data_IF_973595186445
#
_entry.id   IF_973595186445
#
_cell.length_a   1.000
_cell.length_b   1.000
_cell.length_c   1.000
_cell.angle_alpha   90.00
_cell.angle_beta   90.00
_cell.angle_gamma   90.00
#
_symmetry.space_group_name_H-M   'P 1'
#
loop_
_entity.id
_entity.type
_entity.pdbx_description
1 polymer ?
#
# COMPACT_ATOMS: atom_id res chain seq x y z
N UNK A 1 46.09 5.03 -27.55
CA UNK A 1 45.90 5.88 -26.52
C UNK A 1 44.62 6.65 -25.31
N UNK A 2 44.81 5.87 -24.30
CA UNK A 2 43.65 5.66 -23.06
C UNK A 2 42.46 6.18 -23.56
N UNK A 3 41.30 5.03 -24.28
CA UNK A 3 39.79 5.23 -23.91
C UNK A 3 39.40 5.32 -22.71
N UNK A 4 38.83 6.07 -22.17
CA UNK A 4 38.43 6.80 -20.78
C UNK A 4 38.02 5.08 -20.02
N UNK A 5 38.67 5.17 -18.52
CA UNK A 5 38.57 4.62 -17.68
C UNK A 5 37.06 5.11 -16.98
N UNK A 6 36.35 4.29 -17.16
CA UNK A 6 34.87 4.59 -16.74
C UNK A 6 35.42 4.05 -15.05
N UNK A 7 34.95 5.42 -14.03
CA UNK A 7 35.65 5.14 -13.18
C UNK A 7 35.01 4.02 -11.97
N UNK A 8 35.95 2.96 -11.83
CA UNK A 8 35.86 1.65 -11.50
C UNK A 8 35.07 1.48 -9.83
N UNK A 9 35.79 2.92 -9.30
CA UNK A 9 35.32 3.96 -7.91
C UNK A 9 33.76 2.92 -7.76
N UNK A 10 33.54 3.07 -6.52
CA UNK A 10 31.53 2.78 -6.36
C UNK A 10 31.46 3.67 -5.62
N UNK A 11 30.54 4.85 -6.46
CA UNK A 11 29.29 5.32 -5.25
C UNK A 11 28.47 4.65 -4.71
N UNK A 12 28.81 4.41 -3.19
CA UNK A 12 28.08 4.26 -2.33
C UNK A 12 26.09 5.00 -2.56
N UNK A 13 26.36 5.84 -2.47
CA UNK A 13 25.52 7.07 -2.36
C UNK A 13 24.23 6.59 -3.51
N UNK A 14 24.84 6.73 -4.31
CA UNK A 14 23.97 6.66 -5.51
C UNK A 14 23.12 5.35 -5.58
N UNK A 15 23.65 4.11 -5.52
CA UNK A 15 23.23 3.11 -4.96
C UNK A 15 21.75 3.06 -3.85
N UNK A 16 22.47 3.69 -2.53
CA UNK A 16 21.07 3.68 -1.63
C UNK A 16 20.30 4.53 -2.31
N UNK A 17 20.07 5.87 -2.70
CA UNK A 17 19.29 6.53 -3.13
C UNK A 17 18.14 5.21 -3.97
N UNK A 18 18.14 4.57 -4.76
CA UNK A 18 17.44 3.31 -5.28
C UNK A 18 17.00 2.16 -4.10
N UNK A 19 17.97 2.18 -3.38
CA UNK A 19 17.29 1.66 -1.31
C UNK A 19 17.18 1.82 -0.80
N UNK A 20 16.55 3.33 -0.65
CA UNK A 20 16.08 4.16 0.58
C UNK A 20 14.74 3.13 1.17
N UNK A 21 13.54 2.72 -0.10
CA UNK A 21 12.43 2.24 0.23
C UNK A 21 12.48 0.72 0.87
N UNK A 22 13.91 0.54 1.46
CA UNK A 22 13.93 -0.88 1.99
C UNK A 22 13.94 -0.58 3.36
N UNK A 23 14.28 0.72 4.20
CA UNK A 23 13.94 0.88 5.42
C UNK A 23 12.56 1.51 5.81
N UNK A 24 11.93 2.02 5.18
CA UNK A 24 10.23 2.15 5.19
C UNK A 24 9.57 1.66 5.41
N UNK A 25 9.74 0.38 5.05
CA UNK A 25 8.08 -0.68 5.63
C UNK A 25 8.82 -0.81 6.94
N UNK A 26 9.52 -1.56 7.01
CA UNK A 26 10.16 -2.36 8.56
C UNK A 26 9.78 -1.25 9.46
N UNK A 27 10.39 0.44 9.55
CA UNK A 27 9.79 1.43 10.09
C UNK A 27 8.47 1.82 10.38
N UNK A 28 7.71 1.56 9.56
CA UNK A 28 6.35 1.99 9.74
C UNK A 28 5.28 0.72 10.48
N UNK A 29 6.41 -0.03 10.12
CA UNK A 29 5.51 -1.88 10.96
C UNK A 29 5.74 -1.89 12.17
N UNK A 30 7.41 -1.45 13.05
CA UNK A 30 7.26 -1.27 14.08
C UNK A 30 7.12 0.00 14.63
N UNK A 31 6.63 1.33 14.24
CA UNK A 31 5.80 2.51 14.94
C UNK A 31 4.43 1.82 14.79
N UNK A 32 3.48 0.91 13.81
CA UNK A 32 2.11 0.21 14.16
C UNK A 32 2.04 -0.13 15.31
N UNK A 33 3.25 -1.06 15.45
CA UNK A 33 3.46 -2.57 16.18
C UNK A 33 3.16 -1.59 17.63
N UNK A 34 4.56 -0.77 17.79
CA UNK A 34 4.33 0.36 19.25
C UNK A 34 3.02 1.26 19.72
N UNK A 35 2.01 1.82 18.54
CA UNK A 35 0.71 2.06 18.64
C UNK A 35 -0.28 1.46 19.18
N UNK A 36 -0.18 0.46 18.45
CA UNK A 36 -0.86 -1.08 19.24
C UNK A 36 -0.46 -1.49 20.28
N UNK A 37 0.72 -1.77 20.96
CA UNK A 37 0.96 -1.59 21.90
C UNK A 37 0.45 -0.30 23.30
N UNK A 38 0.99 0.80 22.87
CA UNK A 38 0.30 2.01 23.60
C UNK A 38 -1.25 2.16 23.84
N UNK A 39 -1.81 1.75 22.83
CA UNK A 39 -3.76 1.72 23.01
C UNK A 39 -3.94 0.62 23.70
N UNK A 40 -3.35 -0.74 23.78
CA UNK A 40 -3.78 -2.01 24.37
C UNK A 40 -3.60 -2.05 26.36
N UNK A 41 -2.07 -1.20 26.17
CA UNK A 41 -1.51 -0.81 27.62
C UNK A 41 -2.48 0.21 28.38
N UNK A 42 -2.79 1.43 27.51
CA UNK A 42 -3.35 2.63 28.11
C UNK A 42 -4.86 2.21 28.29
N UNK A 43 -5.44 1.23 27.38
CA UNK A 43 -6.92 0.85 27.92
C UNK A 43 -7.11 -0.21 29.07
N UNK A 44 -6.44 -1.17 28.99
CA UNK A 44 -6.10 -1.89 30.57
C UNK A 44 -6.12 -0.86 31.98
N UNK A 45 -4.67 -0.05 31.34
CA UNK A 45 -4.71 0.82 32.58
C UNK A 45 -5.80 2.06 32.91
N UNK A 46 -6.33 2.18 32.31
CA UNK A 46 -7.36 2.85 32.15
C UNK A 46 -8.66 2.18 32.92
N UNK A 47 -8.67 0.94 33.07
CA UNK A 47 -9.96 0.26 32.99
C UNK A 47 -9.56 -0.66 34.88
N UNK A 48 -8.58 -1.07 34.62
CA UNK A 48 -7.68 -2.02 36.19
C UNK A 48 -7.52 -0.77 37.15
N UNK A 49 -6.97 0.44 37.22
CA UNK A 49 -6.80 1.07 37.98
C UNK A 49 -7.89 1.70 38.69
N UNK A 50 -9.05 2.04 38.16
CA UNK A 50 -10.36 2.47 38.96
C UNK A 50 -10.75 1.26 39.48
N UNK A 51 -10.97 -0.06 38.68
CA UNK A 51 -11.76 -1.11 39.53
C UNK A 51 -11.43 -1.68 40.45
N UNK A 52 -9.49 -1.48 40.62
CA UNK A 52 -8.89 -1.85 41.70
C UNK A 52 -9.75 -0.96 43.16
N UNK A 53 -9.10 0.22 43.05
CA UNK A 53 -9.52 1.28 43.73
C UNK A 53 -11.24 1.07 44.61
N UNK A 54 -12.27 0.84 43.25
CA UNK A 54 -13.58 0.61 43.66
C UNK A 54 -13.43 -0.95 44.67
N UNK A 55 -13.08 -1.77 44.12
CA UNK A 55 -12.77 -2.97 44.76
C UNK A 55 -12.30 -2.83 46.02
N UNK A 56 -11.09 -1.84 46.37
CA UNK A 56 -10.14 -2.04 47.89
C UNK A 56 -11.41 -1.15 48.84
N UNK A 57 -11.93 -0.11 48.19
CA UNK A 57 -13.01 1.12 48.86
C UNK A 57 -14.14 0.28 49.30
N UNK A 58 -15.00 -0.59 48.28
CA UNK A 58 -16.05 -1.13 48.73
C UNK A 58 -15.89 -2.68 50.02
N UNK A 59 -14.51 -2.76 49.73
CA UNK A 59 -14.55 -3.93 50.55
C UNK A 59 -14.13 -3.19 52.15
N UNK A 60 -13.07 -2.05 51.92
CA UNK A 60 -13.05 -1.39 53.68
C UNK A 60 -14.06 -0.49 53.67
N UNK A 61 -15.07 0.07 52.73
CA UNK A 61 -16.10 0.16 53.36
C UNK A 61 -17.69 -0.61 54.04
N UNK A 62 -17.20 -2.39 54.01
CA UNK A 62 -18.40 -2.65 53.51
C UNK A 62 -19.74 -2.75 52.99
N UNK A 63 -19.33 -2.32 51.78
CA UNK A 63 -20.26 -2.19 50.60
C UNK A 63 -20.60 -3.57 49.95
N UNK A 64 -19.27 -4.00 49.98
CA UNK A 64 -19.83 -5.19 48.95
C UNK A 64 -19.26 -6.09 49.76
N UNK A 65 -19.69 -7.56 49.40
CA UNK A 65 -19.29 -8.69 50.02
C UNK A 65 -18.11 -9.20 49.65
N UNK A 66 -17.30 -9.91 50.51
CA UNK A 66 -16.48 -11.27 50.19
C UNK A 66 -16.19 -11.72 48.90
N UNK A 67 -17.79 -12.43 48.33
CA UNK A 67 -17.71 -12.99 46.98
C UNK A 67 -18.03 -11.96 46.16
N UNK A 68 -18.30 -10.57 46.11
CA UNK A 68 -18.42 -10.11 44.86
C UNK A 68 -17.15 -9.21 44.90
N UNK A 69 -16.22 -8.69 46.17
CA UNK A 69 -14.44 -8.37 45.83
C UNK A 69 -14.20 -9.51 45.15
N UNK A 70 -14.36 -10.83 45.86
CA UNK A 70 -13.23 -12.33 45.19
C UNK A 70 -14.04 -11.77 43.25
N UNK A 71 -14.96 -11.78 43.25
CA UNK A 71 -14.99 -11.82 41.89
C UNK A 71 -14.60 -10.80 40.79
N UNK A 72 -15.10 -9.59 41.79
CA UNK A 72 -13.87 -8.46 40.99
C UNK A 72 -12.27 -8.82 40.50
N UNK A 73 -11.82 -9.22 41.77
CA UNK A 73 -10.32 -9.64 41.84
C UNK A 73 -10.32 -10.59 40.60
N UNK A 74 -11.04 -11.96 40.36
CA UNK A 74 -10.91 -13.04 39.59
C UNK A 74 -11.14 -11.69 38.00
N UNK A 75 -11.61 -11.03 37.54
CA UNK A 75 -12.04 -10.62 36.10
C UNK A 75 -10.80 -9.89 36.15
N UNK A 76 -10.23 -9.12 37.09
CA UNK A 76 -9.14 -8.13 36.79
C UNK A 76 -8.05 -9.28 36.48
N UNK A 77 -7.41 -9.91 37.16
CA UNK A 77 -6.76 -11.31 36.81
C UNK A 77 -7.05 -12.01 35.76
N UNK A 78 -8.39 -12.23 35.29
CA UNK A 78 -8.75 -12.50 33.90
C UNK A 78 -8.10 -11.92 32.78
N UNK A 79 -8.13 -10.30 32.71
CA UNK A 79 -7.91 -9.23 31.84
C UNK A 79 -6.74 -9.06 32.19
N UNK A 80 -5.78 -8.89 32.96
CA UNK A 80 -4.35 -8.88 32.94
C UNK A 80 -3.29 -10.46 32.39
N UNK A 81 -4.40 -11.32 32.79
CA UNK A 81 -3.79 -12.28 32.09
C UNK A 81 -3.97 -12.26 30.32
N UNK A 82 -4.98 -11.46 29.63
CA UNK A 82 -5.41 -11.40 28.85
C UNK A 82 -4.83 -10.16 27.84
N UNK A 83 -4.35 -9.61 28.71
CA UNK A 83 -2.87 -8.55 28.69
C UNK A 83 -1.65 -8.99 28.30
N UNK A 84 -1.16 -9.83 28.96
CA UNK A 84 0.20 -10.45 29.54
C UNK A 84 -0.17 -11.00 28.07
N UNK A 85 -1.01 -12.22 27.37
CA UNK A 85 -0.88 -12.89 26.10
C UNK A 85 -1.09 -11.76 24.82
N UNK A 86 -1.80 -10.84 24.77
CA UNK A 86 -1.70 -9.76 24.06
C UNK A 86 -0.17 -9.08 24.00
N UNK A 87 0.79 -8.88 25.03
CA UNK A 87 2.28 -8.61 24.67
C UNK A 87 2.95 -9.27 24.57
N UNK A 88 3.13 -10.38 24.52
CA UNK A 88 4.03 -11.46 24.23
C UNK A 88 3.55 -11.36 23.01
N UNK A 89 2.80 -11.73 22.12
CA UNK A 89 2.37 -11.48 20.24
C UNK A 89 3.15 -10.34 19.85
N UNK A 90 2.72 -8.91 20.33
CA UNK A 90 3.47 -7.82 19.78
C UNK A 90 4.89 -7.45 19.99
N UNK A 91 5.04 -8.31 21.44
CA UNK A 91 6.88 -8.26 21.54
C UNK A 91 7.68 -9.32 20.67
N UNK A 92 6.93 -10.47 20.16
CA UNK A 92 7.29 -11.06 19.17
C UNK A 92 7.42 -10.62 17.88
N UNK A 93 6.17 -10.18 17.45
CA UNK A 93 6.33 -9.02 15.90
C UNK A 93 7.37 -8.25 16.17
N UNK A 94 7.85 -7.30 17.68
CA UNK A 94 8.63 -6.54 17.52
C UNK A 94 9.91 -6.65 17.23
N UNK A 95 10.17 -7.91 18.11
CA UNK A 95 11.66 -8.93 17.46
C UNK A 95 11.94 -8.71 16.49
N UNK A 96 10.62 -9.31 15.67
CA UNK A 96 10.81 -10.11 14.41
C UNK A 96 11.46 -8.59 12.72
N UNK A 97 10.41 -7.45 13.42
CA UNK A 97 10.52 -6.55 12.63
C UNK A 97 12.13 -5.71 13.23
N UNK A 98 12.58 -5.93 14.32
CA UNK A 98 13.80 -5.28 14.66
C UNK A 98 14.85 -6.44 13.91
N UNK A 99 14.96 -7.61 13.86
CA UNK A 99 16.09 -8.52 13.14
C UNK A 99 15.88 -8.09 11.76
N UNK A 100 15.03 -7.93 11.10
CA UNK A 100 14.78 -7.53 9.80
C UNK A 100 15.35 -6.08 9.01
N UNK A 101 14.91 -5.40 9.98
CA UNK A 101 15.71 -4.05 10.00
C UNK A 101 17.24 -3.81 10.44
N UNK A 102 17.75 -4.33 11.47
CA UNK A 102 18.68 -4.88 11.70
C UNK A 102 19.86 -5.20 10.34
N UNK A 103 19.36 -6.59 9.98
CA UNK A 103 19.73 -7.50 8.45
C UNK A 103 20.16 -5.87 7.67
N UNK A 104 18.54 -5.16 6.64
CA UNK A 104 18.52 -4.48 6.21
C UNK A 104 19.50 -3.83 6.61
N UNK A 105 19.95 -2.92 7.53
CA UNK A 105 20.78 -1.96 7.69
C UNK A 105 22.35 -2.11 7.56
N UNK A 106 22.69 -3.59 7.64
CA UNK A 106 23.66 -4.39 7.48
C UNK A 106 24.19 -4.36 6.50
N UNK A 107 23.15 -5.32 5.56
CA UNK A 107 23.55 -5.22 4.10
C UNK A 107 23.71 -3.92 3.58
N UNK A 108 23.13 -3.00 3.96
CA UNK A 108 23.31 -1.23 3.75
C UNK A 108 24.66 -1.03 3.56
N UNK A 109 25.31 -1.03 5.00
CA UNK A 109 25.91 -0.80 5.74
C UNK A 109 27.42 -1.45 4.86
N UNK A 110 27.01 -3.11 4.05
CA UNK A 110 28.23 -3.44 4.06
C UNK A 110 28.94 -2.97 2.80
N UNK A 111 27.97 -2.57 1.82
CA UNK A 111 27.73 -1.81 0.80
C UNK A 111 29.57 -0.30 0.77
N UNK A 112 29.37 -0.01 1.43
CA UNK A 112 30.09 1.32 2.34
C UNK A 112 31.60 0.50 2.92
N UNK A 113 31.57 -0.71 2.83
CA UNK A 113 32.75 -1.27 3.30
C UNK A 113 33.39 -1.36 1.80
N UNK A 114 32.64 -1.22 0.64
CA UNK A 114 32.92 -1.73 -0.82
C UNK A 114 33.60 -0.85 -1.64
N UNK A 115 34.80 -0.81 -2.22
CA UNK A 115 35.79 0.48 -2.79
C UNK A 115 35.51 0.42 -4.53
N UNK A 116 35.21 -1.38 -4.76
CA UNK A 116 35.32 -0.95 -6.14
C UNK A 116 34.43 -1.87 -6.95
N UNK A 117 33.62 -1.44 -8.20
CA UNK A 117 32.85 -2.31 -8.68
C UNK A 117 33.33 -3.93 -8.98
N UNK A 118 34.87 -3.83 -9.29
CA UNK A 118 35.44 -5.25 -9.78
C UNK A 118 35.49 -5.87 -8.33
N UNK A 119 35.52 -5.62 -7.55
CA UNK A 119 35.28 -6.44 -5.83
C UNK A 119 34.49 -8.06 -6.01
N UNK A 120 35.03 -9.05 -5.76
CA UNK A 120 34.34 -9.67 -5.35
C UNK A 120 33.13 -10.15 -4.33
N UNK A 121 33.18 -9.20 -3.19
CA UNK A 121 32.22 -8.48 -2.68
C UNK A 121 31.09 -7.81 -2.96
N UNK A 122 31.43 -7.12 -3.96
CA UNK A 122 30.34 -6.54 -4.70
C UNK A 122 29.82 -7.15 -5.55
N UNK A 123 30.49 -8.04 -5.98
CA UNK A 123 29.39 -9.42 -6.68
C UNK A 123 28.58 -10.09 -6.26
N UNK A 124 29.07 -10.45 -4.73
CA UNK A 124 27.68 -11.40 -3.74
C UNK A 124 26.93 -9.97 -3.34
N UNK A 125 27.53 -9.11 -2.98
CA UNK A 125 26.22 -8.09 -2.57
C UNK A 125 25.40 -7.79 -3.58
N UNK A 126 25.62 -7.17 -4.96
CA UNK A 126 24.61 -6.85 -5.81
C UNK A 126 23.50 -8.26 -6.59
N UNK A 127 24.49 -9.85 -6.15
CA UNK A 127 23.52 -10.81 -6.55
C UNK A 127 22.35 -10.73 -5.28
N UNK A 128 22.81 -10.38 -3.75
CA UNK A 128 22.01 -10.27 -3.11
C UNK A 128 20.89 -9.38 -2.93
N UNK A 129 21.10 -8.75 -3.83
CA UNK A 129 20.42 -7.46 -3.91
C UNK A 129 19.35 -7.91 -5.10
N UNK A 130 20.28 -8.37 -6.43
CA UNK A 130 19.05 -8.89 -7.17
C UNK A 130 18.02 -10.12 -7.06
N UNK A 131 18.71 -10.82 -6.45
CA UNK A 131 17.87 -11.59 -5.94
C UNK A 131 16.56 -11.47 -4.83
N UNK A 132 16.43 -10.41 -4.03
CA UNK A 132 15.81 -9.29 -2.70
C UNK A 132 14.97 -8.72 -4.07
N UNK A 133 15.49 -8.03 -5.20
CA UNK A 133 14.34 -7.30 -6.35
C UNK A 133 13.45 -8.10 -7.04
N UNK A 134 13.77 -9.62 -6.98
CA UNK A 134 13.28 -10.61 -8.02
C UNK A 134 11.99 -10.86 -7.17
N UNK A 135 12.40 -10.94 -5.41
CA UNK A 135 11.25 -11.32 -4.60
C UNK A 135 10.42 -10.62 -4.72
N UNK A 136 10.56 -9.07 -4.61
CA UNK A 136 9.50 -7.75 -4.44
C UNK A 136 8.78 -8.44 -6.27
N UNK A 137 9.26 -8.34 -7.21
CA UNK A 137 8.51 -8.59 -8.12
C UNK A 137 7.83 -9.61 -8.73
N UNK A 138 8.20 -10.86 -7.64
CA UNK A 138 7.31 -12.01 -7.85
C UNK A 138 6.08 -11.82 -6.40
N UNK A 139 6.33 -11.20 -5.77
CA UNK A 139 5.11 -10.92 -4.96
C UNK A 139 4.56 -9.92 -5.66
N UNK A 140 4.69 -8.67 -6.37
CA UNK A 140 3.67 -7.93 -7.16
C UNK A 140 2.85 -8.35 -8.36
N UNK A 141 3.67 -9.55 -8.76
CA UNK A 141 2.88 -9.96 -10.28
C UNK A 141 1.81 -11.19 -9.67
N UNK A 142 1.88 -11.10 -8.12
CA UNK A 142 0.91 -12.11 -7.67
C UNK A 142 1.57 -14.13 -7.51
N UNK A 143 2.86 -13.94 -7.85
CA UNK A 143 3.42 -15.15 -7.59
C UNK A 143 4.20 -15.26 -5.97
N UNK A 144 3.67 -15.16 -4.77
CA UNK A 144 3.70 -15.40 -3.87
C UNK A 144 4.68 -16.81 -3.04
N UNK A 145 4.32 -17.62 -3.37
CA UNK A 145 4.79 -19.18 -2.88
C UNK A 145 6.07 -19.25 -3.78
N UNK A 146 6.57 -18.84 -4.93
CA UNK A 146 7.35 -18.84 -5.90
C UNK A 146 7.99 -18.21 -5.39
N UNK A 147 7.91 -16.91 -4.68
CA UNK A 147 8.91 -15.78 -4.11
C UNK A 147 9.23 -16.32 -2.86
N UNK A 148 8.45 -16.35 -1.71
CA UNK A 148 8.92 -17.24 -0.52
C UNK A 148 9.90 -19.19 -0.89
N UNK A 149 9.69 -19.49 -1.76
CA UNK A 149 10.84 -20.89 -1.99
C UNK A 149 11.93 -19.83 -2.56
N UNK A 150 12.05 -18.79 -2.90
CA UNK A 150 13.39 -18.15 -3.99
C UNK A 150 14.09 -16.95 -2.52
N UNK A 151 13.00 -17.08 -1.79
CA UNK A 151 13.26 -16.41 0.04
C UNK A 151 14.45 -16.99 0.38
N UNK A 152 13.63 -18.38 0.85
CA UNK A 152 14.15 -19.44 1.72
C UNK A 152 15.58 -19.94 1.10
N UNK A 153 15.77 -20.14 -0.53
CA UNK A 153 16.59 -20.97 -0.90
C UNK A 153 18.01 -20.10 -1.10
N UNK A 154 17.86 -18.58 -0.96
CA UNK A 154 18.70 -17.69 -0.57
C UNK A 154 19.20 -17.16 0.27
N UNK A 155 18.17 -17.76 1.50
CA UNK A 155 18.44 -17.42 2.89
C UNK A 155 17.80 -15.73 2.92
N UNK A 156 17.37 -15.16 2.41
CA UNK A 156 16.78 -13.82 2.53
C UNK A 156 15.60 -13.18 2.89
N UNK A 157 15.00 -14.22 3.23
CA UNK A 157 13.93 -14.11 4.03
C UNK A 157 13.51 -12.36 5.28
N UNK A 158 14.90 -12.00 5.85
CA UNK A 158 14.39 -10.83 6.28
C UNK A 158 15.01 -9.61 5.52
N UNK A 159 14.96 -9.71 4.16
CA UNK A 159 15.58 -8.53 3.91
C UNK A 159 14.43 -8.51 2.58
N UNK A 160 13.23 -9.48 2.39
CA UNK A 160 11.56 -9.47 1.75
C UNK A 160 10.76 -9.03 2.87
N UNK A 161 9.71 -8.94 2.41
CA UNK A 161 8.28 -8.50 3.06
C UNK A 161 7.39 -9.15 2.32
N UNK A 162 7.37 -10.35 2.46
CA UNK A 162 6.19 -11.57 1.92
C UNK A 162 4.94 -11.31 2.64
N UNK A 163 5.28 -11.33 4.26
CA UNK A 163 4.15 -11.15 4.59
C UNK A 163 2.72 -10.02 4.12
N UNK A 164 3.58 -8.70 4.10
CA UNK A 164 2.84 -7.72 3.57
C UNK A 164 2.39 -7.77 2.52
N UNK A 165 2.57 -8.31 1.39
CA UNK A 165 2.84 -8.66 0.45
C UNK A 165 1.73 -9.15 -0.04
N UNK A 166 1.51 -10.52 0.86
CA UNK A 166 0.34 -11.71 1.39
C UNK A 166 -0.86 -10.89 1.40
N UNK A 167 -0.61 -10.17 2.60
CA UNK A 167 -1.82 -9.77 2.93
C UNK A 167 -2.42 -8.51 1.91
N UNK A 168 -2.29 -7.83 1.11
CA UNK A 168 -1.92 -6.83 0.36
C UNK A 168 -2.99 -7.89 -0.64
N UNK A 169 -2.01 -8.87 -1.13
CA UNK A 169 -2.76 -9.84 -2.02
C UNK A 169 -4.16 -10.26 -1.88
N UNK A 170 -4.37 -10.53 -0.47
CA UNK A 170 -5.60 -11.34 0.07
C UNK A 170 -6.49 -9.71 -0.34
N UNK A 171 -5.99 -8.80 0.61
CA UNK A 171 -7.85 -7.43 0.64
C UNK A 171 -7.58 -7.89 -1.41
N UNK A 172 -6.81 -7.63 -2.02
CA UNK A 172 -7.33 -7.10 -3.31
C UNK A 172 -8.01 -8.75 -3.96
N UNK A 173 -7.77 -9.81 -2.98
CA UNK A 173 -8.28 -10.78 -3.96
C UNK A 173 -9.64 -10.74 -3.74
N UNK A 174 -9.89 -10.70 -2.19
CA UNK A 174 -11.07 -10.00 -1.40
C UNK A 174 -12.50 -8.87 -2.17
N UNK A 175 -11.28 -7.73 -2.63
CA UNK A 175 -11.79 -6.69 -3.47
C UNK A 175 -12.68 -7.66 -4.74
N UNK A 176 -11.53 -8.25 -5.54
CA UNK A 176 -12.15 -9.01 -6.82
C UNK A 176 -13.52 -10.03 -6.81
N UNK A 177 -13.78 -10.47 -4.99
CA UNK A 177 -14.96 -11.12 -4.81
C UNK A 177 -15.77 -10.30 -4.40
N UNK A 178 -15.96 -9.16 -4.45
CA UNK A 178 -16.52 -7.87 -3.88
C UNK A 178 -16.88 -7.73 -2.34
N UNK A 179 -15.86 -8.21 -1.85
CA UNK A 179 -15.63 -8.16 -0.26
C UNK A 179 -15.04 -6.52 0.62
N UNK A 180 -15.35 -6.02 0.47
CA UNK A 180 -14.66 -4.51 0.25
C UNK A 180 -14.28 -4.15 2.21
N UNK A 181 -15.10 -4.83 3.20
CA UNK A 181 -14.61 -4.96 4.24
C UNK A 181 -12.71 -4.87 4.74
N UNK A 182 -12.04 -6.21 4.54
CA UNK A 182 -10.99 -5.94 4.59
C UNK A 182 -9.74 -4.65 4.09
N UNK A 183 -10.86 -4.42 3.14
CA UNK A 183 -10.10 -2.83 2.25
C UNK A 183 -10.22 -1.80 3.11
N UNK A 184 -11.99 -1.44 3.58
CA UNK A 184 -12.16 -0.34 4.68
C UNK A 184 -11.24 -0.51 5.48
N UNK A 185 -11.03 -1.87 6.05
CA UNK A 185 -10.27 -1.74 7.49
C UNK A 185 -8.91 -0.67 7.41
N UNK A 186 -8.28 -1.71 6.32
CA UNK A 186 -6.99 -1.24 5.89
C UNK A 186 -7.28 0.30 5.72
N UNK A 187 -8.24 0.98 5.12
CA UNK A 187 -8.02 2.59 4.87
C UNK A 187 -8.45 3.11 6.25
N UNK A 188 -9.05 2.50 7.44
CA UNK A 188 -9.16 3.27 8.77
C UNK A 188 -7.95 3.08 9.37
N UNK A 189 -7.10 1.79 8.67
CA UNK A 189 -5.67 1.86 9.88
C UNK A 189 -4.59 2.63 9.39
N UNK A 190 -4.98 3.21 7.92
CA UNK A 190 -3.79 3.97 7.23
C UNK A 190 -4.46 5.55 6.58
N UNK A 191 -5.78 5.94 7.45
CA UNK A 191 -6.74 7.51 7.97
C UNK A 191 -5.50 8.56 7.13
N UNK A 192 -4.35 8.15 8.17
CA UNK A 192 -3.50 9.45 8.30
C UNK A 192 -2.43 9.68 7.11
N UNK A 193 -2.09 8.62 6.30
CA UNK A 193 -1.87 8.25 5.61
C UNK A 193 -2.24 8.49 4.22
N UNK A 194 -3.50 8.11 4.03
CA UNK A 194 -4.58 8.74 2.72
C UNK A 194 -4.45 9.95 2.88
N UNK A 195 -5.04 10.67 4.24
CA UNK A 195 -5.21 11.96 4.11
C UNK A 195 -4.33 12.91 3.81
N UNK A 196 -2.90 12.62 3.74
CA UNK A 196 -1.58 13.52 3.65
C UNK A 196 -1.40 13.08 1.27
N UNK A 197 -1.65 12.00 1.35
CA UNK A 197 -1.57 11.55 -0.09
C UNK A 197 -2.74 12.03 -1.04
N UNK A 198 -3.63 12.88 -0.09
CA UNK A 198 -4.74 13.44 -1.00
C UNK A 198 -5.94 12.16 -1.57
N UNK A 199 -6.00 10.66 -1.24
CA UNK A 199 -6.01 9.28 -2.01
C UNK A 199 -7.60 9.09 -1.49
N UNK A 200 -8.40 8.94 -2.42
CA UNK A 200 -9.76 9.29 -2.77
C UNK A 200 -10.20 7.28 -2.06
N UNK A 201 -9.38 6.56 -1.95
CA UNK A 201 -9.96 4.73 -1.54
C UNK A 201 -10.93 4.66 -1.06
N UNK A 202 -10.75 5.36 0.27
CA UNK A 202 -12.03 4.77 1.29
C UNK A 202 -13.25 5.22 0.71
N UNK A 203 -13.74 6.92 0.24
CA UNK A 203 -14.46 7.04 -1.03
C UNK A 203 -14.73 6.47 -2.53
N UNK A 204 -13.87 6.05 -3.19
CA UNK A 204 -14.54 4.86 -3.78
C UNK A 204 -14.74 3.86 -3.35
N UNK A 205 -14.41 2.89 -2.88
CA UNK A 205 -14.47 1.66 -1.99
C UNK A 205 -16.28 2.29 -1.45
N UNK A 206 -16.77 3.28 -0.87
CA UNK A 206 -17.84 3.38 -0.10
C UNK A 206 -18.92 4.01 -1.24
N UNK A 207 -18.53 4.61 -2.86
CA UNK A 207 -19.03 4.51 -3.67
C UNK A 207 -19.51 3.15 -4.48
N UNK A 208 -18.67 2.16 -4.18
CA UNK A 208 -19.00 1.05 -5.02
C UNK A 208 -19.77 0.09 -4.50
N UNK A 209 -19.33 0.03 -2.77
CA UNK A 209 -20.40 -0.57 -1.88
C UNK A 209 -21.95 0.11 -2.41
N UNK A 210 -22.00 1.41 -2.63
CA UNK A 210 -23.73 2.11 -2.77
C UNK A 210 -23.94 1.58 -4.25
N UNK A 211 -22.92 1.37 -5.31
CA UNK A 211 -23.49 0.58 -6.44
C UNK A 211 -23.82 -0.20 -6.56
N UNK A 212 -23.19 -0.76 -6.13
CA UNK A 212 -23.54 -2.80 -5.64
C UNK A 212 -25.03 -2.73 -5.20
N UNK A 213 -24.69 -2.02 -3.73
CA UNK A 213 -26.43 -1.74 -3.40
C UNK A 213 -27.75 -1.79 -4.48
N UNK A 214 -27.27 -0.59 -5.26
CA UNK A 214 -28.68 -0.10 -5.64
C UNK A 214 -28.71 -0.99 -7.34
N UNK A 215 -27.71 -1.63 -7.51
CA UNK A 215 -27.63 -2.84 -8.50
C UNK A 215 -28.35 -3.63 -8.19
N UNK A 216 -28.39 -4.21 -7.24
CA UNK A 216 -29.40 -5.18 -6.92
C UNK A 216 -30.65 -5.08 -6.79
N UNK A 217 -31.79 -4.06 -7.37
CA UNK A 217 -32.59 -3.56 -7.80
C UNK A 217 -33.73 -4.21 -6.07
N UNK A 218 -33.48 -4.68 -5.55
CA UNK A 218 -34.42 -5.08 -4.22
C UNK A 218 -34.67 -3.81 -3.21
N UNK A 219 -36.25 -3.73 -3.01
CA UNK A 219 -36.84 -2.25 -2.60
C UNK A 219 -35.82 -2.36 -1.05
N UNK A 220 -35.24 -3.03 -0.27
CA UNK A 220 -34.93 -2.89 1.00
C UNK A 220 -33.97 -2.92 0.98
N UNK A 221 -32.79 -3.77 -0.24
CA UNK A 221 -31.36 -2.58 -0.90
C UNK A 221 -31.19 -1.64 -0.91
N UNK A 222 -31.79 -0.87 -1.57
CA UNK A 222 -32.42 0.70 -1.89
C UNK A 222 -32.36 1.50 -0.66
N UNK A 223 -33.12 0.97 -0.05
CA UNK A 223 -33.26 1.34 1.60
C UNK A 223 -31.99 2.11 1.98
N UNK A 224 -31.49 0.48 2.16
CA UNK A 224 -30.29 0.34 2.76
C UNK A 224 -29.11 1.01 2.10
N UNK A 225 -29.18 1.91 0.73
CA UNK A 225 -28.10 2.31 0.10
C UNK A 225 -28.70 4.01 0.38
N UNK A 226 -29.60 3.96 0.30
CA UNK A 226 -29.56 5.24 0.75
C UNK A 226 -29.27 5.98 2.37
N UNK A 227 -29.42 5.14 3.26
CA UNK A 227 -29.04 5.16 4.43
C UNK A 227 -27.29 5.27 4.20
N UNK A 228 -26.59 4.23 3.68
CA UNK A 228 -25.32 4.34 3.62
C UNK A 228 -24.69 5.39 2.92
N UNK A 229 -25.16 6.23 1.54
CA UNK A 229 -24.70 7.39 1.19
C UNK A 229 -24.76 8.61 1.99
N UNK A 230 -25.97 8.68 3.30
CA UNK A 230 -26.08 9.69 3.95
C UNK A 230 -24.90 9.49 4.79
N UNK A 231 -24.77 8.05 5.56
CA UNK A 231 -23.50 8.29 6.30
C UNK A 231 -22.19 8.28 5.53
N UNK A 232 -21.85 8.27 4.49
CA UNK A 232 -20.73 8.39 4.21
C UNK A 232 -20.17 8.90 3.06
N UNK A 233 -21.08 8.99 2.02
CA UNK A 233 -20.68 9.35 1.10
C UNK A 233 -21.12 11.33 1.19
N UNK A 234 -21.46 11.63 2.11
CA UNK A 234 -22.41 13.02 2.37
C UNK A 234 -21.25 13.92 2.62
N UNK A 235 -20.12 13.07 3.31
CA UNK A 235 -18.99 14.20 3.96
C UNK A 235 -18.21 14.93 2.66
N UNK A 236 -17.82 13.86 1.80
CA UNK A 236 -17.65 13.99 0.08
C UNK A 236 -18.27 14.84 -0.30
N UNK A 237 -19.23 15.41 -0.14
CA UNK A 237 -20.32 16.54 -1.34
C UNK A 237 -19.63 17.32 -1.94
N UNK A 238 -18.89 18.39 -1.41
CA UNK A 238 -18.12 19.48 -1.85
C UNK A 238 -17.28 19.41 -2.63
N UNK A 239 -16.34 18.00 -2.06
CA UNK A 239 -15.20 17.43 -3.09
C UNK A 239 -15.34 16.62 -4.16
N UNK A 240 -16.55 15.66 -3.73
CA UNK A 240 -16.93 14.44 -5.30
C UNK A 240 -18.39 14.68 -5.62
N UNK A 241 -19.03 15.55 -5.45
CA UNK A 241 -20.28 15.99 -6.22
C UNK A 241 -20.59 14.96 -7.49
N UNK A 242 -19.85 15.46 -8.21
CA UNK A 242 -20.09 14.52 -9.68
C UNK A 242 -20.14 13.43 -9.83
N UNK A 243 -19.78 12.52 -8.90
CA UNK A 243 -19.66 11.25 -8.79
C UNK A 243 -20.73 10.69 -7.92
N UNK A 244 -21.09 11.09 -6.83
CA UNK A 244 -22.20 11.51 -6.01
C UNK A 244 -23.59 11.24 -6.87
N UNK A 245 -23.56 12.66 -7.39
CA UNK A 245 -25.03 12.87 -8.25
C UNK A 245 -25.10 11.44 -9.56
N UNK A 246 -23.99 10.98 -10.16
CA UNK A 246 -23.82 10.39 -11.10
C UNK A 246 -24.42 8.90 -10.61
N UNK A 247 -23.77 8.37 -9.30
CA UNK A 247 -23.98 7.27 -8.70
C UNK A 247 -25.93 7.53 -8.31
N UNK A 248 -26.41 8.29 -7.53
CA UNK A 248 -27.75 8.58 -7.47
C UNK A 248 -28.26 8.84 -8.33
N UNK A 249 -28.19 8.83 -9.60
CA UNK A 249 -28.70 8.56 -10.72
C UNK A 249 -29.45 7.71 -11.04
N UNK A 250 -28.66 6.52 -10.60
CA UNK A 250 -28.59 4.91 -10.53
C UNK A 250 -29.95 4.70 -10.33
N UNK A 251 -30.45 5.11 -9.31
CA UNK A 251 -31.33 4.87 -8.79
C UNK A 251 -32.93 5.07 -9.80
N UNK A 252 -32.97 6.32 -10.42
CA UNK A 252 -34.01 6.53 -11.73
C UNK A 252 -33.86 5.48 -12.97
N UNK A 253 -32.58 4.96 -13.30
CA UNK A 253 -32.86 4.16 -14.48
C UNK A 253 -32.67 2.42 -13.95
N UNK A 254 -33.35 1.99 -14.83
CA UNK A 254 -32.94 0.48 -14.80
C UNK A 254 -31.94 0.20 -15.18
N UNK A 255 -31.37 -1.58 -14.61
CA UNK A 255 -30.29 -1.97 -14.86
C UNK A 255 -29.73 -2.11 -16.06
N UNK A 256 -30.62 -1.97 -17.36
CA UNK A 256 -30.04 -2.41 -18.95
C UNK A 256 -30.44 -1.19 -19.52
N UNK A 257 -29.76 0.05 -19.39
CA UNK A 257 -30.06 1.48 -19.52
C UNK A 257 -28.89 1.38 -20.50
N UNK A 258 -29.28 1.81 -21.36
CA UNK A 258 -28.03 2.61 -22.47
C UNK A 258 -27.28 4.14 -22.39
N UNK A 259 -27.96 5.02 -21.23
CA UNK A 259 -27.92 6.19 -20.78
C UNK A 259 -26.25 6.02 -20.73
N UNK A 260 -25.16 6.56 -21.18
CA UNK A 260 -24.45 7.27 -20.45
C UNK A 260 -24.46 8.31 -19.55
N UNK A 261 -23.53 8.47 -18.71
CA UNK A 261 -22.31 7.67 -18.24
C UNK A 261 -23.20 6.71 -17.26
N UNK A 262 -24.07 6.16 -17.28
CA UNK A 262 -25.19 5.20 -16.15
C UNK A 262 -24.64 3.68 -16.80
N UNK A 263 -24.89 3.22 -17.67
CA UNK A 263 -23.87 2.45 -18.35
C UNK A 263 -22.71 2.11 -18.14
N UNK A 264 -21.38 2.97 -18.03
CA UNK A 264 -20.06 2.67 -17.48
C UNK A 264 -19.90 2.95 -15.92
N UNK A 265 -20.88 3.17 -15.26
CA UNK A 265 -21.02 2.38 -13.89
C UNK A 265 -21.55 1.51 -13.20
N UNK A 266 -22.47 0.61 -14.20
CA UNK A 266 -23.04 -1.03 -14.10
C UNK A 266 -22.02 -1.89 -13.86
N UNK A 267 -20.34 -1.06 -13.97
CA UNK A 267 -18.93 -2.52 -14.41
C UNK A 267 -19.28 -3.13 -12.86
N UNK A 268 -19.58 -4.40 -13.15
CA UNK A 268 -19.08 -4.96 -11.35
C UNK A 268 -18.19 -4.68 -10.75
N UNK A 269 -18.19 -5.13 -9.24
CA UNK A 269 -16.88 -4.92 -8.31
C UNK A 269 -15.75 -5.13 -9.19
N UNK A 270 -16.06 -6.30 -9.22
CA UNK A 270 -14.27 -6.97 -10.03
C UNK A 270 -13.54 -5.87 -11.21
N UNK A 271 -14.45 -5.09 -11.91
CA UNK A 271 -14.15 -4.51 -12.99
C UNK A 271 -12.93 -3.07 -12.41
N UNK A 272 -13.86 -2.54 -11.18
CA UNK A 272 -12.84 -1.47 -10.22
C UNK A 272 -12.00 -1.88 -9.60
N UNK A 273 -11.87 -3.01 -9.65
CA UNK A 273 -10.71 -3.20 -8.42
C UNK A 273 -9.25 -3.69 -9.22
N UNK A 274 -9.44 -4.00 -10.35
CA UNK A 274 -8.50 -4.96 -11.22
C UNK A 274 -6.78 -3.90 -11.25
N UNK A 275 -6.99 -3.11 -10.91
CA UNK A 275 -5.74 -1.96 -11.29
C UNK A 275 -5.80 -0.89 -10.36
N UNK A 276 -6.37 -0.08 -9.85
CA UNK A 276 -6.31 1.40 -8.93
C UNK A 276 -6.43 1.03 -8.32
N UNK A 277 -6.98 -0.10 -7.21
CA UNK A 277 -6.83 -0.62 -6.08
C UNK A 277 -5.51 -1.19 -5.80
N UNK A 278 -5.50 -2.45 -6.32
CA UNK A 278 -4.42 -3.20 -6.34
C UNK A 278 -2.89 -2.60 -6.18
N UNK A 279 -2.60 -1.54 -7.22
CA UNK A 279 -1.70 -0.44 -6.99
C UNK A 279 -1.59 0.67 -6.11
N UNK A 280 -2.65 0.88 -5.77
CA UNK A 280 -2.69 1.37 -4.80
C UNK A 280 -2.62 1.11 -3.22
N UNK A 281 -3.14 -0.11 -2.81
CA UNK A 281 -2.79 -0.49 -1.81
C UNK A 281 -1.83 -1.11 -1.19
N UNK A 282 -0.98 -1.55 -2.88
CA UNK A 282 0.40 -2.24 -2.62
C UNK A 282 1.28 -0.65 -2.44
N UNK A 283 1.29 0.36 -3.60
CA UNK A 283 2.35 1.37 -3.27
C UNK A 283 2.04 2.26 -2.07
N UNK A 284 0.81 2.51 -1.43
CA UNK A 284 0.61 3.43 -0.08
C UNK A 284 1.51 1.74 0.96
N UNK A 285 1.19 0.98 1.23
CA UNK A 285 1.72 -0.16 2.02
C UNK A 285 3.19 -0.25 1.91
N UNK A 286 3.52 -0.59 0.48
CA UNK A 286 5.16 -0.54 0.80
C UNK A 286 5.93 1.24 -0.15
N UNK A 287 5.66 1.71 0.02
CA UNK A 287 6.04 3.51 -0.48
C UNK A 287 7.21 3.30 -1.21
N UNK A 288 7.26 2.76 -2.49
CA UNK A 288 8.19 3.01 -3.29
C UNK A 288 9.51 1.85 -4.24
N UNK A 289 8.86 0.77 -3.74
CA UNK A 289 9.94 -0.55 -4.33
C UNK A 289 9.28 -0.76 -5.93
N UNK A 290 8.54 -0.19 -6.48
CA UNK A 290 8.29 -0.43 -7.69
C UNK A 290 9.43 0.22 -8.58
N UNK A 291 10.12 1.18 -8.29
CA UNK A 291 11.01 2.48 -9.03
C UNK A 291 11.95 1.51 -9.14
N UNK A 292 12.44 0.50 -7.84
CA UNK A 292 13.96 0.26 -8.02
C UNK A 292 14.21 -1.18 -9.24
N UNK A 293 12.80 -1.75 -9.04
CA UNK A 293 13.19 -2.68 -10.20
C UNK A 293 13.33 -2.51 -11.70
N UNK A 294 12.28 -2.02 -11.80
CA UNK A 294 12.40 -1.30 -13.72
C UNK A 294 13.28 -0.38 -14.11
N UNK A 295 13.32 0.33 -13.20
CA UNK A 295 14.78 1.84 -13.02
C UNK A 295 15.90 0.71 -13.42
N UNK A 296 15.99 -0.31 -12.93
CA UNK A 296 17.47 -0.85 -13.19
C UNK A 296 17.58 -1.51 -14.31
N UNK A 297 16.75 -1.94 -15.12
CA UNK A 297 16.38 -2.38 -16.38
C UNK A 297 16.10 -1.84 -17.07
N UNK A 298 15.80 -0.73 -16.81
CA UNK A 298 15.87 0.34 -18.14
C UNK A 298 17.05 1.16 -18.07
N UNK A 299 18.15 1.54 -17.50
CA UNK A 299 19.18 2.08 -17.19
C UNK A 299 19.95 0.95 -17.93
N UNK A 300 19.86 -0.36 -18.35
CA UNK A 300 20.88 -0.57 -18.64
C UNK A 300 20.48 -1.46 -20.06
N UNK A 301 19.55 -0.54 -20.78
CA UNK A 301 19.37 -0.93 -22.24
C UNK A 301 18.94 0.20 -23.34
N UNK A 302 19.33 1.49 -22.16
CA UNK A 302 18.97 2.80 -22.99
C UNK A 302 19.42 3.57 -23.07
N UNK A 303 20.16 4.56 -23.67
CA UNK A 303 21.01 6.12 -23.43
C UNK A 303 20.33 6.79 -23.71
N UNK A 304 19.07 6.80 -23.31
CA UNK A 304 17.78 7.81 -22.63
C UNK A 304 17.54 7.90 -21.18
N UNK A 305 17.32 9.49 -20.76
CA UNK A 305 16.95 9.18 -19.30
C UNK A 305 15.44 9.10 -19.06
N UNK A 306 15.32 8.58 -17.85
CA UNK A 306 14.39 7.48 -17.52
C UNK A 306 12.35 8.34 -17.35
N UNK A 307 12.24 8.61 -18.70
CA UNK A 307 11.14 8.81 -19.36
C UNK A 307 9.95 7.58 -19.53
N UNK A 308 10.73 6.45 -19.51
CA UNK A 308 10.17 5.32 -19.65
C UNK A 308 9.25 4.82 -18.99
N UNK A 309 9.22 5.06 -17.47
CA UNK A 309 8.52 4.48 -16.33
C UNK A 309 7.15 5.28 -16.40
N UNK A 310 6.84 6.06 -16.99
CA UNK A 310 5.57 6.94 -17.04
C UNK A 310 4.78 6.24 -18.29
N UNK A 311 5.21 6.04 -19.50
CA UNK A 311 4.95 5.90 -20.32
C UNK A 311 3.96 4.01 -20.67
N UNK A 312 4.89 2.84 -19.89
CA UNK A 312 4.04 2.03 -20.06
C UNK A 312 2.91 1.74 -18.88
N UNK A 313 2.99 2.42 -17.89
CA UNK A 313 1.85 2.90 -16.96
C UNK A 313 0.61 3.29 -17.37
N UNK A 314 0.80 4.08 -19.43
CA UNK A 314 -0.15 4.16 -19.93
C UNK A 314 -0.81 3.17 -21.17
N UNK A 315 0.17 2.56 -21.35
CA UNK A 315 0.20 1.72 -22.65
C UNK A 315 -0.65 0.36 -22.04
N UNK A 316 -0.28 0.02 -20.65
CA UNK A 316 -1.38 -0.74 -20.01
C UNK A 316 -2.71 -0.39 -19.59
N UNK A 317 -2.76 1.03 -19.90
CA UNK A 317 -4.20 1.60 -19.60
C UNK A 317 -4.60 1.47 -20.87
N UNK A 318 -4.40 2.00 -22.05
CA UNK A 318 -4.61 1.93 -23.27
C UNK A 318 -5.46 0.97 -23.73
N UNK A 319 -4.70 -0.60 -23.69
CA UNK A 319 -4.78 -1.55 -24.67
C UNK A 319 -6.45 -2.20 -24.08
N UNK A 320 -6.56 -1.85 -22.91
CA UNK A 320 -7.45 -2.74 -22.36
C UNK A 320 -8.98 -1.96 -22.28
N UNK A 321 -9.00 -0.64 -22.45
CA UNK A 321 -9.94 0.22 -22.26
C UNK A 321 -9.90 1.65 -23.33
N UNK A 322 -10.89 1.47 -24.36
CA UNK A 322 -10.85 2.57 -25.00
C UNK A 322 -11.94 3.49 -24.72
N UNK A 323 -11.78 4.61 -24.10
CA UNK A 323 -12.13 5.19 -22.95
C UNK A 323 -11.05 6.52 -22.83
N UNK A 324 -11.66 7.58 -23.56
CA UNK A 324 -10.19 8.66 -23.54
C UNK A 324 -10.35 9.41 -22.24
N UNK A 325 -10.45 9.59 -20.85
CA UNK A 325 -10.84 10.53 -19.72
C UNK A 325 -10.38 9.85 -18.49
N UNK A 326 -8.91 9.61 -18.48
CA UNK A 326 -8.18 9.08 -17.18
C UNK A 326 -7.44 10.12 -16.85
N UNK A 327 -7.30 11.85 -17.35
CA UNK A 327 -5.55 12.47 -17.48
C UNK A 327 -5.83 12.91 -15.95
N UNK A 328 -7.28 13.33 -14.86
CA UNK A 328 -6.59 13.69 -13.65
C UNK A 328 -6.24 13.12 -12.72
N UNK A 329 -6.04 12.04 -12.66
CA UNK A 329 -5.59 10.79 -11.76
C UNK A 329 -3.63 11.02 -12.20
N UNK A 330 -3.53 10.73 -13.12
CA UNK A 330 -2.12 11.08 -13.49
C UNK A 330 -1.31 12.12 -13.50
N UNK A 331 -1.70 13.86 -12.76
CA UNK A 331 -0.62 14.79 -12.66
C UNK A 331 -0.43 14.43 -11.07
N UNK A 332 -1.56 13.39 -9.84
CA UNK A 332 -1.45 12.96 -8.59
C UNK A 332 -0.39 12.24 -8.36
N UNK A 333 0.09 10.72 -9.55
CA UNK A 333 1.13 10.17 -9.53
C UNK A 333 2.12 10.83 -9.35
N UNK A 334 2.31 11.56 -10.60
CA UNK A 334 3.61 12.54 -10.64
C UNK A 334 4.16 13.05 -9.55
N UNK A 335 3.30 13.81 -8.42
CA UNK A 335 3.85 14.30 -7.43
C UNK A 335 4.25 13.50 -6.15
N UNK A 336 4.04 11.94 -6.46
CA UNK A 336 4.15 10.96 -5.48
C UNK A 336 5.32 10.16 -4.84
N UNK A 337 5.60 10.01 -6.32
CA UNK A 337 7.62 9.16 -6.19
C UNK A 337 8.53 10.38 -6.57
N UNK A 338 8.71 9.90 -4.72
CA UNK A 338 9.71 10.76 -4.57
C UNK A 338 10.99 10.58 -4.82
N UNK A 339 11.27 9.44 -5.98
CA UNK A 339 12.42 8.93 -7.04
C UNK A 339 12.14 9.54 -8.33
N UNK A 340 11.39 9.88 -8.92
CA UNK A 340 10.94 10.45 -9.95
C UNK A 340 11.93 12.02 -9.57
N UNK A 341 11.07 12.55 -8.26
CA UNK A 341 11.08 13.77 -8.04
C UNK A 341 12.94 14.01 -7.25
N UNK A 342 13.56 13.19 -7.16
CA UNK A 342 14.63 13.48 -7.30
C UNK A 342 16.07 13.19 -8.18
N UNK A 343 15.32 12.22 -8.92
CA UNK A 343 16.15 12.31 -10.06
C UNK A 343 15.81 13.47 -10.81
N UNK A 344 14.71 14.22 -10.92
CA UNK A 344 14.51 15.41 -11.64
C UNK A 344 15.23 16.66 -11.38
N UNK A 345 15.61 16.62 -9.98
CA UNK A 345 16.57 17.83 -9.35
C UNK A 345 18.26 17.44 -9.42
N UNK A 346 18.38 16.19 -9.85
CA UNK A 346 19.62 15.98 -9.69
C UNK A 346 19.97 16.73 -11.59
N UNK A 347 19.19 15.87 -12.39
CA UNK A 347 18.98 16.31 -13.75
C UNK A 347 18.98 17.70 -14.56
N UNK A 348 18.56 18.24 -13.79
CA UNK A 348 18.21 19.88 -14.29
C UNK A 348 17.71 20.27 -15.63
N UNK A 349 16.86 19.46 -16.68
CA UNK A 349 16.37 20.05 -17.67
C UNK A 349 14.56 19.59 -17.16
N UNK A 350 14.11 20.73 -17.67
CA UNK A 350 12.50 20.49 -17.42
C UNK A 350 12.68 19.95 -19.02
N UNK A 351 12.21 18.90 -19.52
CA UNK A 351 11.84 18.34 -20.63
C UNK A 351 10.64 18.65 -20.47
N UNK A 352 10.60 19.17 -22.47
CA UNK A 352 9.16 19.49 -22.46
C UNK A 352 8.09 17.95 -23.94
N UNK A 353 7.53 17.47 -22.53
CA UNK A 353 7.09 16.39 -23.29
C UNK A 353 6.16 16.34 -24.59
N UNK A 354 5.59 17.30 -24.75
CA UNK A 354 4.72 17.48 -25.83
C UNK A 354 5.22 16.77 -26.96
N UNK A 355 6.61 17.45 -27.80
CA UNK A 355 7.44 17.34 -28.98
C UNK A 355 7.65 15.72 -28.96
N UNK A 356 7.77 15.20 -28.36
CA UNK A 356 8.19 13.71 -28.41
C UNK A 356 6.55 12.69 -28.61
N UNK A 357 5.71 13.50 -27.80
CA UNK A 357 4.26 12.22 -28.05
C UNK A 357 3.56 12.54 -29.28
N UNK A 358 3.51 13.76 -30.39
CA UNK A 358 3.44 13.85 -31.70
C UNK A 358 4.36 12.79 -32.64
N UNK A 359 5.56 12.21 -32.05
CA UNK A 359 6.76 11.64 -33.21
C UNK A 359 6.33 9.80 -32.79
N UNK A 360 5.75 9.74 -31.34
CA UNK A 360 5.26 7.94 -31.37
C UNK A 360 4.02 7.92 -31.85
N UNK A 361 3.20 8.71 -31.53
CA UNK A 361 1.96 8.98 -32.30
C UNK A 361 1.36 8.53 -34.33
N UNK A 362 3.11 9.18 -34.81
CA UNK A 362 3.15 9.29 -36.17
C UNK A 362 3.58 7.60 -36.85
N UNK A 363 4.11 7.14 -35.63
CA UNK A 363 4.73 5.94 -35.98
C UNK A 363 3.64 4.74 -35.65
N UNK A 364 2.96 4.87 -35.15
CA UNK A 364 1.53 3.86 -35.12
C UNK A 364 0.70 3.77 -36.26
N UNK A 365 0.11 4.84 -36.63
CA UNK A 365 -0.57 5.16 -38.05
C UNK A 365 -0.29 4.08 -39.25
N UNK A 366 1.22 4.00 -39.76
CA UNK A 366 2.07 3.45 -40.97
C UNK A 366 1.53 1.99 -40.56
N UNK A 367 1.18 1.11 -39.80
CA UNK A 367 1.38 -0.22 -39.72
C UNK A 367 0.04 -1.09 -39.76
N UNK A 368 -0.98 -0.07 -40.29
CA UNK A 368 -2.37 -0.86 -40.74
C UNK A 368 -2.46 -0.41 -42.27
N UNK A 369 -1.58 -0.83 -43.61
CA UNK A 369 -1.83 -0.72 -44.85
C UNK A 369 -1.39 -2.17 -44.74
#
# INVERSE_FOLDING_TARGET
MAAELTSTKLNAESHLLLDQPLLRLPHELARRNFKSVQRIVEREREHIIPALKEAANGSLAGTQTPDQTLASLDAMISRMQGLKRKMETLHEEEKRIQTHSKRRIQHLQDLYKIQNLADVKYEEWSRTRLDRLLVDHMLRSGFPESAKQLAKAKNIEDLVDADTFVQCQRIAENLRNGDAKEALQWCGENKGALKKSQNTLEFELRLQQYIEMVRTGQPMKLIEAMQHAKKYLSQHIETQSVEIHRAAGLLAFPKETNAEPYKALEVPFRSFSSHTSRATIITSSTTITHCSFRGLVCTQNTSLPLGICFIEHQLSISDDLGVPHLLDGTERARQTCSICASYEKLCGERFDHSAEREKLWARTDTRNE
#
